data_IF_452171845163
#
_entry.id   IF_452171845163
#
_cell.length_a   1.000
_cell.length_b   1.000
_cell.length_c   1.000
_cell.angle_alpha   90.00
_cell.angle_beta   90.00
_cell.angle_gamma   90.00
#
_symmetry.space_group_name_H-M   'P 1'
#
loop_
_entity.id
_entity.type
_entity.pdbx_description
1 polymer ?
#
# COMPACT_ATOMS: atom_id res chain seq x y z
N UNK A 1 55.01 -14.04 -6.14
CA UNK A 1 54.76 -12.83 -5.78
C UNK A 1 52.50 -13.05 -6.47
N UNK A 2 52.23 -12.88 -5.80
CA UNK A 2 50.95 -12.50 -6.02
C UNK A 2 50.30 -11.23 -6.77
N UNK A 3 49.90 -11.41 -8.41
CA UNK A 3 49.32 -9.88 -8.68
C UNK A 3 47.58 -10.12 -7.63
N UNK A 4 47.49 -8.68 -7.23
CA UNK A 4 46.21 -8.42 -6.79
C UNK A 4 45.53 -7.80 -8.18
N UNK A 5 44.38 -8.63 -8.72
CA UNK A 5 43.44 -8.03 -9.72
C UNK A 5 42.43 -6.98 -8.60
N UNK A 6 42.54 -5.98 -9.02
CA UNK A 6 41.13 -4.50 -8.83
C UNK A 6 40.70 -5.05 -10.31
N UNK A 7 39.20 -5.28 -9.89
CA UNK A 7 38.28 -5.17 -11.24
C UNK A 7 38.12 -4.21 -10.84
N UNK A 8 38.04 -3.27 -11.68
CA UNK A 8 37.76 -1.65 -12.00
C UNK A 8 36.27 -2.25 -12.47
N UNK A 9 35.23 -1.65 -11.65
CA UNK A 9 33.55 -1.62 -12.18
C UNK A 9 33.27 -0.62 -13.47
N UNK A 10 33.26 -1.63 -14.40
CA UNK A 10 32.88 -0.69 -15.30
C UNK A 10 31.39 -0.34 -15.58
N UNK A 11 30.72 0.84 -15.01
CA UNK A 11 29.46 0.88 -15.12
C UNK A 11 29.02 1.03 -16.57
N UNK A 12 27.66 0.29 -16.77
CA UNK A 12 27.45 0.59 -18.45
C UNK A 12 26.94 2.17 -18.65
N UNK A 13 27.31 2.22 -19.55
CA UNK A 13 26.79 3.84 -20.41
C UNK A 13 25.64 4.21 -20.72
N UNK A 14 24.37 3.70 -20.10
CA UNK A 14 23.13 3.72 -19.78
C UNK A 14 22.55 3.85 -18.13
N UNK A 15 23.70 4.61 -17.75
CA UNK A 15 23.14 5.05 -16.04
C UNK A 15 22.08 6.39 -16.70
N UNK A 16 20.99 5.99 -16.00
CA UNK A 16 19.77 7.00 -15.44
C UNK A 16 20.38 7.20 -14.38
N UNK A 17 21.31 8.54 -14.24
CA UNK A 17 20.88 9.36 -13.15
C UNK A 17 19.67 10.02 -12.85
N UNK A 18 18.74 8.34 -11.96
CA UNK A 18 17.97 8.79 -11.01
C UNK A 18 17.88 10.51 -10.14
N UNK A 19 17.34 11.21 -9.91
CA UNK A 19 17.57 12.27 -9.22
C UNK A 19 17.10 11.84 -7.58
N UNK A 20 18.13 12.02 -6.50
CA UNK A 20 18.02 12.01 -5.69
C UNK A 20 16.91 12.26 -5.09
N UNK A 21 15.90 13.52 -5.44
CA UNK A 21 15.12 13.96 -5.17
C UNK A 21 13.70 12.82 -5.86
N UNK A 22 13.60 11.68 -6.09
CA UNK A 22 12.97 10.96 -6.92
C UNK A 22 13.43 9.50 -5.63
N UNK A 23 14.73 9.50 -5.19
CA UNK A 23 14.98 8.11 -4.61
C UNK A 23 14.15 8.67 -2.68
N UNK A 24 14.14 9.84 -2.26
CA UNK A 24 13.93 10.45 -1.29
C UNK A 24 11.98 10.75 -1.52
N UNK A 25 11.26 10.76 -1.89
CA UNK A 25 10.03 10.39 -2.16
C UNK A 25 9.65 9.68 -1.16
N UNK A 26 10.01 9.36 -0.02
CA UNK A 26 9.63 8.69 1.39
C UNK A 26 8.15 9.40 1.93
N UNK A 27 6.96 9.53 0.91
CA UNK A 27 5.98 9.54 1.91
C UNK A 27 5.41 8.81 2.33
N UNK A 28 5.74 8.03 3.58
CA UNK A 28 5.76 7.53 5.05
C UNK A 28 4.59 6.31 4.48
N UNK A 29 4.65 5.71 3.30
CA UNK A 29 3.60 4.59 3.39
C UNK A 29 4.68 3.53 2.76
N UNK A 30 3.65 2.12 3.14
CA UNK A 30 4.62 0.79 2.92
C UNK A 30 3.26 0.03 2.05
N UNK A 31 3.70 -0.74 0.82
CA UNK A 31 2.90 -1.66 0.48
C UNK A 31 2.69 -2.93 1.11
N UNK A 32 1.54 -2.76 1.49
CA UNK A 32 1.33 -4.54 1.82
C UNK A 32 0.59 -5.42 0.85
N UNK A 33 1.49 -6.76 0.63
CA UNK A 33 0.98 -7.74 -0.40
C UNK A 33 -0.69 -8.02 -0.16
N UNK A 34 -1.35 -8.15 -1.05
CA UNK A 34 -2.93 -8.62 -0.94
C UNK A 34 -2.71 -9.89 -0.62
N UNK A 35 -3.72 -9.76 0.13
CA UNK A 35 -4.08 -11.05 0.99
C UNK A 35 -5.91 -11.39 1.14
N UNK A 36 -6.31 -12.77 0.76
CA UNK A 36 -7.33 -13.16 0.68
C UNK A 36 -8.17 -13.07 2.23
N UNK A 37 -7.28 -12.76 3.08
CA UNK A 37 -7.19 -13.11 4.91
C UNK A 37 -7.68 -11.60 4.83
N UNK A 38 -7.73 -10.55 4.05
CA UNK A 38 -8.21 -9.27 4.45
C UNK A 38 -9.75 -9.17 4.11
N UNK A 39 -10.20 -9.74 3.31
CA UNK A 39 -11.50 -10.01 3.75
C UNK A 39 -12.16 -10.26 4.87
N UNK A 40 -11.40 -10.71 6.09
CA UNK A 40 -12.00 -10.58 7.19
C UNK A 40 -11.55 -9.54 8.10
N UNK A 41 -12.45 -8.55 8.45
CA UNK A 41 -12.51 -7.05 9.38
C UNK A 41 -11.60 -7.29 10.62
N UNK A 42 -11.50 -8.47 11.54
CA UNK A 42 -10.73 -8.73 12.40
C UNK A 42 -9.44 -9.22 11.97
N UNK A 43 -9.09 -9.61 10.82
CA UNK A 43 -7.87 -9.58 10.37
C UNK A 43 -6.75 -8.74 9.94
N UNK A 44 -7.79 -7.43 9.58
CA UNK A 44 -7.66 -6.57 9.06
C UNK A 44 -7.19 -5.37 10.27
N UNK A 45 -7.61 -5.61 11.55
CA UNK A 45 -7.29 -4.41 12.63
C UNK A 45 -6.87 -5.29 13.35
N UNK A 46 -6.19 -6.58 13.20
CA UNK A 46 -5.17 -6.76 13.78
C UNK A 46 -3.56 -6.50 13.01
N UNK A 47 -3.90 -6.75 11.65
CA UNK A 47 -2.80 -5.99 10.78
C UNK A 47 -2.58 -4.64 11.01
N UNK A 48 -3.56 -3.80 11.02
CA UNK A 48 -3.53 -2.48 10.88
C UNK A 48 -2.83 -2.13 12.46
N UNK A 49 -3.12 -2.58 13.97
CA UNK A 49 -2.03 -2.67 14.71
C UNK A 49 -1.41 -2.62 15.05
N UNK A 50 -0.70 -4.24 13.88
CA UNK A 50 0.94 -4.23 13.92
C UNK A 50 1.57 -3.34 13.37
N UNK A 51 1.02 -2.69 11.73
CA UNK A 51 1.52 -1.61 11.04
C UNK A 51 2.19 -0.22 12.51
N UNK A 52 0.87 0.24 12.60
CA UNK A 52 1.16 1.04 13.77
C UNK A 52 1.97 0.89 14.80
N UNK A 53 2.09 -0.05 15.58
CA UNK A 53 3.42 -0.83 16.65
C UNK A 53 4.84 -0.98 16.13
N UNK A 54 4.75 -1.26 14.97
CA UNK A 54 5.79 -1.46 13.90
C UNK A 54 6.64 -0.32 13.30
N UNK A 55 6.05 0.75 13.13
CA UNK A 55 6.39 1.83 12.18
C UNK A 55 6.55 3.17 12.92
N UNK A 56 5.59 2.88 14.45
CA UNK A 56 5.14 4.15 15.29
C UNK A 56 4.38 5.56 15.08
N UNK A 57 3.26 4.68 14.20
CA UNK A 57 2.37 5.53 13.12
C UNK A 57 1.08 6.45 14.58
N UNK A 58 0.89 7.48 14.17
CA UNK A 58 0.36 8.95 15.18
C UNK A 58 -0.92 9.47 14.31
N UNK A 59 -1.00 9.34 13.30
CA UNK A 59 -1.75 10.14 12.53
C UNK A 59 -2.50 9.52 11.86
N UNK A 60 -2.84 8.30 12.01
CA UNK A 60 -3.78 7.03 11.32
C UNK A 60 -4.37 6.46 12.59
N UNK A 61 -5.89 6.00 12.75
CA UNK A 61 -6.41 5.01 13.90
C UNK A 61 -5.92 3.90 13.13
N UNK A 62 -6.07 2.86 14.03
CA UNK A 62 -5.72 1.08 13.47
C UNK A 62 -7.10 0.80 13.02
N UNK A 63 -8.56 1.65 13.30
CA UNK A 63 -9.95 1.36 12.67
C UNK A 63 -10.03 1.72 11.19
N UNK A 64 -9.22 3.12 11.15
CA UNK A 64 -9.56 3.76 9.62
C UNK A 64 -8.69 3.10 8.59
N UNK A 65 -7.75 2.66 9.21
CA UNK A 65 -5.98 1.59 8.26
C UNK A 65 -6.83 0.33 7.79
N UNK A 66 -7.26 0.07 9.03
CA UNK A 66 -7.97 -1.76 8.67
C UNK A 66 -8.82 -1.58 7.75
N UNK A 67 -9.76 -0.25 7.75
CA UNK A 67 -10.88 -0.13 6.81
C UNK A 67 -10.11 0.08 5.44
N UNK A 68 -9.45 0.84 5.19
CA UNK A 68 -8.68 0.74 4.14
C UNK A 68 -8.03 -0.58 3.33
N UNK A 69 -7.52 -1.16 4.24
CA UNK A 69 -7.05 -2.65 3.92
C UNK A 69 -8.10 -3.47 3.66
N UNK A 70 -9.46 -3.82 4.31
CA UNK A 70 -10.43 -4.32 3.84
C UNK A 70 -11.04 -3.74 2.69
N UNK A 71 -11.39 -2.44 2.49
CA UNK A 71 -11.54 -1.84 1.49
C UNK A 71 -10.73 -2.16 -0.08
N UNK A 72 -9.61 -2.15 -0.22
CA UNK A 72 -8.93 -2.66 -1.28
C UNK A 72 -9.03 -4.10 -1.39
N UNK A 73 -9.30 -4.92 -0.22
CA UNK A 73 -9.37 -6.49 -0.34
C UNK A 73 -11.06 -6.54 -1.14
N UNK A 74 -11.61 -5.67 -0.17
CA UNK A 74 -13.43 -6.27 -1.46
C UNK A 74 -13.02 -5.78 -3.08
N UNK A 75 -12.72 -4.42 -2.88
CA UNK A 75 -12.17 -4.07 -4.34
C UNK A 75 -11.80 -4.95 -5.46
N UNK A 76 -10.29 -5.57 -4.66
CA UNK A 76 -9.59 -6.28 -5.66
C UNK A 76 -10.48 -8.23 -5.70
N UNK A 77 -10.72 -8.76 -4.99
CA UNK A 77 -11.55 -10.41 -4.29
C UNK A 77 -12.84 -9.62 -5.07
N UNK A 78 -13.62 -8.84 -4.53
CA UNK A 78 -14.89 -8.73 -4.80
C UNK A 78 -15.61 -7.79 -5.42
N UNK A 79 -15.15 -7.37 -7.12
CA UNK A 79 -15.47 -6.73 -7.98
C UNK A 79 -16.85 -6.62 -8.13
N UNK A 80 -17.38 -7.32 -8.35
CA UNK A 80 -18.90 -7.66 -8.75
C UNK A 80 -19.61 -7.53 -8.24
N UNK A 81 -19.25 -7.14 -6.31
CA UNK A 81 -19.98 -6.45 -5.69
C UNK A 81 -20.59 -4.85 -5.61
N UNK A 82 -19.06 -4.44 -6.48
CA UNK A 82 -18.99 -3.21 -6.60
C UNK A 82 -20.08 -1.83 -7.29
N UNK A 83 -20.75 -2.97 -8.63
CA UNK A 83 -21.44 -2.35 -9.21
C UNK A 83 -22.69 -1.46 -8.62
N UNK A 84 -22.80 -2.01 -7.19
CA UNK A 84 -24.12 -2.02 -6.22
C UNK A 84 -23.73 -0.32 -5.62
N UNK A 85 -22.44 -0.22 -5.67
CA UNK A 85 -21.85 1.25 -4.47
C UNK A 85 -21.70 2.50 -5.49
N UNK A 86 -22.54 3.66 -5.21
CA UNK A 86 -22.57 4.80 -5.80
C UNK A 86 -20.97 5.24 -5.70
N UNK A 87 -20.43 5.92 -6.44
CA UNK A 87 -19.25 6.74 -6.34
C UNK A 87 -18.28 5.77 -6.24
N UNK A 88 -18.29 4.45 -6.59
CA UNK A 88 -16.99 3.55 -7.00
C UNK A 88 -17.24 3.92 -8.48
N UNK A 89 -16.19 4.43 -9.24
CA UNK A 89 -16.11 4.71 -10.58
C UNK A 89 -14.80 3.28 -10.67
N UNK A 90 -14.46 2.94 -12.26
CA UNK A 90 -12.97 2.19 -12.62
C UNK A 90 -11.90 2.70 -12.58
N UNK A 91 -11.99 4.15 -12.10
CA UNK A 91 -10.50 5.12 -11.68
C UNK A 91 -10.16 4.07 -10.37
N UNK A 92 -10.65 4.67 -9.43
CA UNK A 92 -10.63 4.03 -7.90
C UNK A 92 -9.83 2.32 -8.05
N UNK A 93 -9.97 1.40 -9.51
CA UNK A 93 -9.26 0.19 -9.54
C UNK A 93 -8.14 0.08 -10.16
N UNK A 94 -7.96 1.04 -10.80
CA UNK A 94 -6.45 0.96 -11.56
C UNK A 94 -5.06 0.72 -10.35
N UNK A 95 -5.34 1.21 -9.37
CA UNK A 95 -4.22 0.85 -8.65
C UNK A 95 -4.85 -0.01 -7.05
N UNK A 96 -5.85 -0.42 -7.39
CA UNK A 96 -5.62 -1.96 -6.60
C UNK A 96 -4.62 -2.90 -6.47
N UNK A 97 -4.66 -2.90 -7.92
CA UNK A 97 -3.85 -4.34 -8.04
C UNK A 97 -2.43 -4.98 -7.92
N UNK A 98 -1.94 -3.27 -7.35
CA UNK A 98 0.05 -3.18 -6.62
C UNK A 98 0.24 -4.07 -5.37
N UNK A 99 -1.17 -4.05 -4.35
CA UNK A 99 -1.53 -4.61 -2.97
C UNK A 99 -2.24 -3.34 -2.68
N UNK A 100 -1.45 -3.08 -0.66
CA UNK A 100 -2.41 -1.60 -0.42
C UNK A 100 -1.59 -0.98 0.29
N UNK A 101 -1.65 -0.12 -0.40
CA UNK A 101 -0.68 1.51 -0.17
C UNK A 101 -0.93 2.20 1.01
N UNK A 102 -0.87 1.66 2.55
CA UNK A 102 -0.95 2.13 3.40
C UNK A 102 -0.20 3.61 4.32
N UNK A 103 -0.12 4.04 4.64
CA UNK A 103 0.45 5.62 5.32
C UNK A 103 -0.22 6.01 6.64
N UNK A 104 0.97 6.71 7.26
CA UNK A 104 0.72 7.44 8.13
C UNK A 104 -0.26 8.73 8.16
N UNK A 105 -1.52 8.62 7.87
CA UNK A 105 -2.46 9.67 7.72
C UNK A 105 -3.49 8.89 7.03
N UNK A 106 -4.84 9.47 7.86
CA UNK A 106 -5.79 9.01 7.11
C UNK A 106 -6.06 8.81 5.29
N UNK A 107 -6.21 8.11 4.51
CA UNK A 107 -6.71 8.00 3.01
C UNK A 107 -7.49 8.99 2.74
N UNK A 108 -7.48 9.78 1.49
CA UNK A 108 -8.49 10.21 0.77
C UNK A 108 -9.62 10.21 0.40
N UNK A 109 -9.69 8.67 0.16
CA UNK A 109 -10.92 8.49 -0.05
C UNK A 109 -11.71 7.25 1.49
N UNK A 110 -11.44 8.07 2.44
CA UNK A 110 -12.03 7.20 3.89
C UNK A 110 -13.31 7.01 4.03
N UNK A 111 -14.07 7.92 3.53
CA UNK A 111 -15.33 8.20 3.13
C UNK A 111 -15.85 6.32 2.63
N UNK A 112 -15.48 6.17 1.40
CA UNK A 112 -15.32 5.16 0.95
C UNK A 112 -15.00 3.90 1.32
N UNK A 113 -13.97 3.91 1.97
CA UNK A 113 -13.68 2.76 3.10
C UNK A 113 -14.69 2.04 4.18
N UNK A 114 -15.44 3.31 4.65
CA UNK A 114 -16.32 3.71 5.37
C UNK A 114 -17.49 3.04 4.97
N UNK A 115 -18.31 3.41 3.68
CA UNK A 115 -19.26 2.44 2.77
C UNK A 115 -18.71 1.24 3.31
N UNK A 116 -18.01 0.38 2.42
CA UNK A 116 -17.68 -0.43 2.11
C UNK A 116 -17.52 -1.70 3.42
N UNK A 117 -17.03 -1.11 4.55
CA UNK A 117 -16.86 -1.56 5.99
C UNK A 117 -18.34 -2.31 6.88
N UNK A 118 -18.93 -1.25 6.12
CA UNK A 118 -20.83 -1.56 6.31
C UNK A 118 -21.92 -2.90 5.23
N UNK A 119 -20.84 -2.29 4.54
CA UNK A 119 -21.28 -3.68 3.62
C UNK A 119 -20.92 -5.29 4.46
#
# INVERSE_FOLDING_TARGET
MKKSLCATIDMPISYYMMDEEEMTYTNGGINIGMSTAYLDKNICNEQAKGLIRTYGWKDVSALQLAKEIYGHAIVYYKFSLLEKIPGLNTEVYQHAADGVDVKNQVDEHQWLWDIIWNF
#
